data_IF_432559125714
#
_entry.id   IF_432559125714
#
_cell.length_a   1.000
_cell.length_b   1.000
_cell.length_c   1.000
_cell.angle_alpha   90.00
_cell.angle_beta   90.00
_cell.angle_gamma   90.00
#
_symmetry.space_group_name_H-M   'P 1'
#
loop_
_entity.id
_entity.type
_entity.pdbx_description
1 polymer ?
#
# COMPACT_ATOMS: atom_id res chain seq x y z
N UNK A 1 14.02 29.11 40.23
CA UNK A 1 12.82 29.04 39.72
C UNK A 1 12.24 27.44 40.22
N UNK A 2 10.92 27.51 40.34
CA UNK A 2 9.92 26.22 40.52
C UNK A 2 9.51 25.21 39.67
N UNK A 3 10.18 24.27 39.26
CA UNK A 3 9.78 23.64 38.43
C UNK A 3 8.47 23.28 38.63
N UNK A 4 7.13 23.77 38.00
CA UNK A 4 6.04 23.30 37.92
C UNK A 4 5.53 21.88 37.99
N UNK A 5 5.17 21.27 38.71
CA UNK A 5 4.51 19.71 39.14
C UNK A 5 3.65 19.65 37.93
N UNK A 6 3.98 18.83 36.68
CA UNK A 6 2.94 18.44 35.62
C UNK A 6 2.22 16.95 36.46
N UNK A 7 0.91 17.49 36.66
CA UNK A 7 0.15 16.11 36.68
C UNK A 7 -0.19 15.18 36.16
N UNK A 8 -0.05 13.68 36.68
CA UNK A 8 0.15 12.26 36.17
C UNK A 8 -0.56 11.98 34.96
N UNK A 9 -2.15 12.40 35.21
CA UNK A 9 -3.24 12.55 33.83
C UNK A 9 -2.33 13.38 32.98
N UNK A 10 -2.02 14.31 33.02
CA UNK A 10 -1.26 15.08 31.41
C UNK A 10 0.10 14.52 31.53
N UNK A 11 0.70 14.04 32.17
CA UNK A 11 2.15 13.00 31.52
C UNK A 11 1.32 11.89 30.82
N UNK A 12 0.32 11.12 31.15
CA UNK A 12 -0.12 9.64 30.72
C UNK A 12 -0.56 10.38 29.10
N UNK A 13 -2.10 11.66 29.07
CA UNK A 13 -2.40 11.82 28.00
C UNK A 13 -1.29 12.50 26.83
N UNK A 14 0.43 13.13 27.19
CA UNK A 14 1.51 13.35 26.64
C UNK A 14 2.09 12.16 25.98
N UNK A 15 1.71 11.03 26.87
CA UNK A 15 2.84 9.83 26.29
C UNK A 15 1.79 9.47 25.77
N UNK A 16 0.62 8.72 25.56
CA UNK A 16 -0.65 8.57 24.87
C UNK A 16 -0.47 9.14 23.37
N UNK A 17 -0.48 10.71 23.30
CA UNK A 17 -0.88 11.41 22.34
C UNK A 17 0.73 11.18 21.13
N UNK A 18 1.52 11.24 22.09
CA UNK A 18 2.52 10.39 21.49
C UNK A 18 3.07 9.12 21.08
N UNK A 19 2.24 8.46 21.68
CA UNK A 19 2.23 6.71 20.82
C UNK A 19 3.69 6.24 21.86
N UNK A 20 3.56 6.92 22.84
CA UNK A 20 5.00 6.38 23.56
C UNK A 20 6.10 5.86 23.48
N UNK A 21 6.53 7.11 22.32
CA UNK A 21 7.73 6.80 21.77
C UNK A 21 8.50 8.72 22.28
N UNK A 22 9.77 8.29 21.61
CA UNK A 22 10.67 9.72 22.35
C UNK A 22 10.31 10.29 20.65
N UNK A 23 9.81 11.43 20.98
CA UNK A 23 9.19 12.32 19.76
C UNK A 23 10.77 13.32 19.01
N UNK A 24 11.78 12.83 19.81
CA UNK A 24 13.18 13.05 19.02
C UNK A 24 14.12 11.92 18.43
N UNK A 25 14.13 10.41 18.74
CA UNK A 25 14.91 9.74 18.12
C UNK A 25 13.68 8.87 17.86
N UNK A 26 12.57 8.70 18.27
CA UNK A 26 11.83 7.84 17.48
C UNK A 26 11.88 6.10 19.12
N UNK A 27 13.03 6.48 19.78
CA UNK A 27 12.56 4.64 20.68
C UNK A 27 11.61 4.77 21.74
N UNK A 28 11.20 3.41 21.72
CA UNK A 28 10.64 3.13 22.47
C UNK A 28 10.90 2.14 23.57
N UNK A 29 9.75 2.06 24.77
CA UNK A 29 10.84 1.21 25.70
C UNK A 29 10.26 -0.14 25.56
N UNK A 30 11.19 -1.39 25.86
CA UNK A 30 12.03 -0.51 27.40
C UNK A 30 13.35 -0.53 26.88
N UNK A 31 13.59 0.02 26.14
CA UNK A 31 15.13 0.41 25.27
C UNK A 31 15.63 1.50 25.51
N UNK A 32 14.80 1.96 26.15
CA UNK A 32 14.79 3.78 26.81
C UNK A 32 13.62 4.11 27.79
N UNK A 33 14.01 4.83 28.61
CA UNK A 33 13.06 5.51 29.81
C UNK A 33 12.32 7.13 29.16
N UNK A 34 11.31 6.65 29.38
CA UNK A 34 10.11 7.66 29.15
C UNK A 34 10.53 9.16 29.94
N UNK A 35 10.27 10.12 29.70
CA UNK A 35 10.01 11.54 30.14
C UNK A 35 9.93 12.73 29.67
N UNK A 36 8.71 13.34 30.35
CA UNK A 36 7.92 14.57 29.95
C UNK A 36 9.22 15.42 29.48
N UNK A 37 9.17 16.56 28.32
CA UNK A 37 10.15 17.34 27.87
C UNK A 37 9.25 18.49 27.47
N UNK A 38 9.88 19.70 28.25
CA UNK A 38 9.05 20.92 27.85
C UNK A 38 9.37 21.66 26.13
N UNK A 39 8.73 21.63 25.24
CA UNK A 39 9.03 22.19 23.67
C UNK A 39 9.65 23.58 23.75
N UNK A 40 9.56 24.23 24.29
CA UNK A 40 10.24 25.48 25.04
C UNK A 40 10.54 25.11 26.67
N UNK A 41 11.69 25.45 27.24
CA UNK A 41 12.55 25.31 28.45
C UNK A 41 12.14 25.68 29.59
N UNK A 42 11.25 25.30 30.29
CA UNK A 42 10.85 25.76 31.53
C UNK A 42 11.35 26.90 32.17
N UNK A 43 12.61 26.91 32.10
CA UNK A 43 13.68 27.94 32.48
C UNK A 43 14.10 29.00 31.76
N UNK A 44 13.35 29.28 30.54
CA UNK A 44 12.84 30.45 29.65
C UNK A 44 11.75 30.51 29.54
N UNK A 45 10.75 30.55 30.54
CA UNK A 45 9.26 30.59 30.34
C UNK A 45 8.37 29.50 29.96
N UNK A 46 8.62 28.21 29.33
CA UNK A 46 8.13 27.92 28.81
C UNK A 46 6.35 26.86 30.12
N UNK A 47 5.72 26.60 29.23
CA UNK A 47 4.46 26.59 30.57
C UNK A 47 4.13 25.11 30.53
N UNK A 48 3.92 24.68 31.95
CA UNK A 48 3.74 23.54 31.61
C UNK A 48 1.96 22.52 31.20
N UNK A 49 1.90 23.50 29.94
CA UNK A 49 0.36 22.98 29.08
C UNK A 49 0.62 22.29 28.28
N UNK A 50 -0.29 21.18 27.66
CA UNK A 50 -0.23 19.97 26.67
C UNK A 50 0.43 20.61 25.94
N UNK A 51 0.32 21.76 24.68
CA UNK A 51 0.67 22.20 24.01
C UNK A 51 2.15 22.57 23.94
N UNK A 52 2.81 22.87 24.73
CA UNK A 52 4.47 22.61 25.28
C UNK A 52 4.71 21.50 26.03
N UNK A 53 4.46 21.19 26.01
CA UNK A 53 4.81 19.63 26.79
C UNK A 53 5.17 18.33 25.15
N UNK A 54 5.99 17.11 25.43
CA UNK A 54 6.01 16.12 24.14
C UNK A 54 7.26 15.20 25.44
N UNK A 55 6.74 13.79 24.40
CA UNK A 55 7.55 12.76 25.19
C UNK A 55 9.08 12.42 24.50
N UNK A 56 9.79 12.45 25.22
CA UNK A 56 11.30 12.51 25.16
C UNK A 56 11.67 11.28 26.21
N UNK A 57 13.04 10.39 25.19
CA UNK A 57 13.89 9.33 26.13
C UNK A 57 14.70 10.37 26.58
N UNK A 58 15.36 9.77 27.99
CA UNK A 58 16.15 10.41 28.98
C UNK A 58 17.44 10.97 28.36
N UNK A 59 17.81 10.23 27.24
CA UNK A 59 19.16 10.47 26.82
C UNK A 59 18.90 12.16 25.86
N UNK A 60 17.58 11.69 24.82
CA UNK A 60 17.34 13.46 24.13
C UNK A 60 17.47 14.40 25.06
N UNK A 61 16.59 13.78 26.16
CA UNK A 61 15.84 15.19 26.87
C UNK A 61 17.19 15.36 27.43
N UNK A 62 18.08 14.89 28.00
CA UNK A 62 19.90 15.34 27.94
C UNK A 62 20.33 16.22 27.33
N UNK A 63 20.35 15.86 26.16
CA UNK A 63 21.12 16.07 25.00
C UNK A 63 20.70 17.60 24.21
N UNK A 64 19.28 18.08 24.75
CA UNK A 64 18.42 18.86 24.40
C UNK A 64 19.01 20.51 25.20
N UNK A 65 19.39 20.08 27.04
CA UNK A 65 19.61 20.89 27.50
C UNK A 65 18.59 22.27 27.51
N UNK A 66 19.27 23.59 27.67
CA UNK A 66 18.21 24.65 27.36
C UNK A 66 18.03 25.35 26.57
N UNK A 67 18.43 24.06 25.02
CA UNK A 67 18.35 24.34 23.53
C UNK A 67 16.76 24.46 23.35
N UNK A 68 16.92 25.66 22.26
CA UNK A 68 15.30 25.11 21.95
C UNK A 68 15.42 23.88 20.61
N UNK A 69 14.21 23.40 20.19
CA UNK A 69 14.02 22.45 18.97
C UNK A 69 14.37 23.24 17.70
N UNK A 70 15.14 22.84 17.02
CA UNK A 70 15.56 22.89 15.82
C UNK A 70 14.54 22.67 14.93
N UNK A 71 13.89 21.45 15.39
CA UNK A 71 12.83 20.79 14.67
C UNK A 71 11.80 20.62 15.30
N UNK A 72 10.57 21.09 15.20
CA UNK A 72 9.26 21.24 15.79
C UNK A 72 8.83 19.26 15.22
N UNK A 73 8.60 18.59 16.42
CA UNK A 73 7.56 17.29 16.15
C UNK A 73 6.62 17.69 14.49
N UNK A 74 6.43 17.05 14.07
CA UNK A 74 4.61 17.42 12.98
C UNK A 74 3.64 17.17 14.04
N UNK A 75 3.00 17.96 13.53
CA UNK A 75 1.81 18.26 15.04
C UNK A 75 0.97 17.16 14.45
N UNK A 76 0.15 16.72 15.51
CA UNK A 76 -1.06 15.96 14.99
C UNK A 76 -1.71 15.94 14.01
N UNK A 77 -2.15 17.27 13.50
CA UNK A 77 -3.02 17.45 12.49
C UNK A 77 -1.74 17.96 11.03
N UNK A 78 -0.74 18.21 10.67
CA UNK A 78 -0.19 17.40 10.12
C UNK A 78 0.20 15.95 9.81
N UNK A 79 0.71 15.25 10.47
CA UNK A 79 0.02 13.73 10.53
C UNK A 79 -1.08 13.11 10.04
N UNK A 80 -2.16 13.82 10.14
CA UNK A 80 -3.72 13.49 10.06
C UNK A 80 -3.72 13.51 8.27
N UNK A 81 -3.55 14.94 7.94
CA UNK A 81 -3.27 15.55 6.52
C UNK A 81 -2.41 13.96 5.75
N UNK A 82 -1.53 13.96 6.20
CA UNK A 82 -0.35 12.75 5.45
C UNK A 82 -1.07 11.49 5.85
N UNK A 83 -1.23 11.21 6.48
CA UNK A 83 -2.17 10.00 6.65
C UNK A 83 -4.12 10.35 5.67
N UNK A 84 -4.62 11.27 5.46
CA UNK A 84 -5.79 11.35 4.93
C UNK A 84 -5.24 11.60 3.62
N UNK A 85 -4.23 11.89 2.88
CA UNK A 85 -3.25 12.02 1.62
C UNK A 85 -2.70 10.60 1.22
N UNK A 86 -2.61 9.41 1.95
CA UNK A 86 -2.12 8.17 1.87
C UNK A 86 -3.22 7.54 1.53
N UNK A 87 -4.34 7.57 2.13
CA UNK A 87 -5.45 7.02 2.04
C UNK A 87 -6.01 6.79 0.75
N UNK A 88 -6.00 8.29 0.39
CA UNK A 88 -6.73 8.53 -0.71
C UNK A 88 -5.71 8.18 -2.20
N UNK A 89 -4.64 8.33 -1.94
CA UNK A 89 -3.39 7.81 -2.90
C UNK A 89 -3.78 5.61 -3.26
N UNK A 90 -3.54 5.40 -1.47
CA UNK A 90 -4.34 3.53 -1.44
C UNK A 90 -5.88 3.67 -2.05
N UNK A 91 -6.79 4.12 -2.08
CA UNK A 91 -7.66 3.93 -2.79
C UNK A 91 -7.87 4.03 -4.17
N UNK A 92 -7.01 5.15 -4.77
CA UNK A 92 -7.45 5.58 -6.46
C UNK A 92 -6.53 4.35 -7.25
N UNK A 93 -5.22 3.60 -6.17
CA UNK A 93 -4.47 2.72 -6.76
C UNK A 93 -5.64 1.29 -7.03
N UNK A 94 -5.66 0.79 -5.75
CA UNK A 94 -7.00 -0.56 -5.35
C UNK A 94 -7.74 0.19 -6.39
N UNK A 95 -8.41 1.30 -7.04
CA UNK A 95 -9.25 1.01 -8.41
C UNK A 95 -9.20 0.97 -9.74
N UNK A 96 -7.74 1.26 -9.56
CA UNK A 96 -6.65 0.80 -10.99
C UNK A 96 -6.86 -0.51 -11.20
N UNK A 97 -6.66 -1.54 -10.12
CA UNK A 97 -5.68 -2.29 -10.34
C UNK A 97 -7.44 -3.50 -10.31
N UNK A 98 -8.64 -2.83 -9.99
CA UNK A 98 -9.68 -3.48 -9.98
C UNK A 98 -10.60 -3.39 -11.33
N UNK A 99 -10.21 -1.99 -12.19
CA UNK A 99 -10.55 -1.63 -13.14
C UNK A 99 -10.01 -2.32 -14.22
N UNK A 100 -8.60 -2.83 -14.54
CA UNK A 100 -7.43 -3.83 -15.35
C UNK A 100 -8.11 -5.21 -14.65
N UNK A 101 -8.15 -5.39 -13.35
CA UNK A 101 -8.86 -6.90 -13.52
C UNK A 101 -10.00 -7.12 -14.52
N UNK A 102 -11.01 -6.12 -14.27
CA UNK A 102 -12.35 -5.89 -14.92
C UNK A 102 -11.95 -6.45 -16.35
N UNK A 103 -10.81 -5.27 -17.36
CA UNK A 103 -10.79 -5.61 -18.62
C UNK A 103 -10.40 -6.46 -18.72
N UNK A 104 -9.70 -7.20 -18.02
CA UNK A 104 -8.19 -8.50 -18.22
C UNK A 104 -9.78 -9.98 -18.38
N UNK A 105 -10.43 -9.89 -17.37
CA UNK A 105 -11.87 -10.70 -17.68
C UNK A 105 -12.95 -10.55 -18.32
N UNK A 106 -13.00 -9.76 -19.01
CA UNK A 106 -14.12 -9.02 -20.39
C UNK A 106 -13.15 -9.53 -21.51
N UNK A 107 -12.08 -9.70 -21.55
CA UNK A 107 -11.44 -9.86 -22.98
C UNK A 107 -11.12 -11.29 -22.62
N UNK A 108 -11.00 -12.18 -21.51
CA UNK A 108 -10.67 -13.51 -21.63
C UNK A 108 -12.46 -13.95 -21.96
N UNK A 109 -13.52 -13.50 -21.32
CA UNK A 109 -14.38 -14.00 -22.02
C UNK A 109 -14.71 -13.86 -23.63
N UNK A 110 -14.29 -12.80 -24.11
CA UNK A 110 -14.69 -12.63 -25.39
C UNK A 110 -13.47 -13.66 -26.26
N UNK A 111 -12.27 -14.35 -25.70
CA UNK A 111 -11.66 -15.52 -26.44
C UNK A 111 -12.52 -16.58 -26.15
N UNK A 112 -12.97 -16.84 -24.83
CA UNK A 112 -13.73 -17.99 -24.40
C UNK A 112 -15.57 -17.97 -25.60
N UNK A 113 -15.99 -16.81 -25.49
CA UNK A 113 -16.84 -17.06 -26.71
C UNK A 113 -16.36 -17.73 -28.13
N UNK A 114 -15.23 -16.60 -28.34
CA UNK A 114 -14.86 -17.75 -29.65
C UNK A 114 -14.71 -19.38 -29.51
N UNK A 115 -14.06 -19.45 -28.30
CA UNK A 115 -13.89 -20.87 -28.30
C UNK A 115 -15.01 -21.71 -27.94
N UNK A 116 -16.30 -21.05 -27.75
CA UNK A 116 -17.65 -21.86 -27.26
C UNK A 116 -18.44 -21.81 -28.88
N UNK A 117 -18.38 -20.99 -29.52
CA UNK A 117 -19.08 -21.13 -31.11
C UNK A 117 -18.34 -22.72 -31.49
N UNK A 118 -16.84 -23.24 -31.59
CA UNK A 118 -16.81 -24.69 -31.78
C UNK A 118 -16.80 -25.85 -30.97
N UNK A 119 -16.70 -25.36 -29.48
CA UNK A 119 -16.98 -26.07 -29.10
C UNK A 119 -18.05 -25.97 -27.78
N UNK A 120 -19.13 -26.31 -27.98
CA UNK A 120 -20.70 -25.42 -27.33
C UNK A 120 -20.54 -26.39 -25.98
N UNK A 121 -21.13 -25.48 -25.13
CA UNK A 121 -21.30 -25.71 -23.54
C UNK A 121 -20.23 -26.35 -22.67
N UNK A 122 -18.93 -25.50 -22.87
CA UNK A 122 -17.68 -25.26 -22.43
C UNK A 122 -17.62 -23.84 -21.34
N UNK A 123 -16.11 -24.44 -20.95
CA UNK A 123 -16.16 -22.70 -19.98
C UNK A 123 -14.50 -23.46 -19.95
N UNK A 124 -13.59 -22.07 -20.17
CA UNK A 124 -12.34 -22.12 -19.50
C UNK A 124 -12.30 -22.65 -18.39
N UNK A 125 -11.23 -23.59 -17.61
CA UNK A 125 -10.67 -23.75 -15.96
C UNK A 125 -9.92 -22.46 -15.80
N UNK A 126 -9.99 -21.86 -14.57
CA UNK A 126 -9.56 -20.65 -13.79
C UNK A 126 -8.13 -20.84 -14.04
N UNK A 127 -7.49 -22.19 -14.20
CA UNK A 127 -5.95 -22.28 -14.50
C UNK A 127 -6.00 -21.83 -15.84
N UNK A 128 -6.36 -22.03 -17.25
CA UNK A 128 -6.20 -21.99 -18.40
C UNK A 128 -6.84 -20.29 -18.28
N UNK A 129 -7.70 -19.84 -17.31
CA UNK A 129 -7.67 -18.12 -17.89
C UNK A 129 -6.48 -17.39 -16.71
N UNK A 130 -6.57 -18.23 -15.82
CA UNK A 130 -4.76 -17.19 -15.73
C UNK A 130 -3.77 -17.08 -16.87
N UNK A 131 -3.59 -18.50 -17.10
CA UNK A 131 -2.88 -18.37 -18.38
C UNK A 131 -3.15 -17.31 -19.52
N UNK A 132 -4.29 -17.35 -19.93
CA UNK A 132 -4.86 -16.02 -21.01
C UNK A 132 -4.12 -14.86 -20.28
N UNK A 133 -4.34 -14.41 -18.90
CA UNK A 133 -4.56 -13.32 -18.27
C UNK A 133 -2.76 -12.81 -18.79
N UNK A 134 -2.10 -13.66 -18.15
CA UNK A 134 -0.41 -13.86 -18.51
C UNK A 134 0.34 -13.40 -19.56
N UNK A 135 -1.22 -13.76 -20.71
CA UNK A 135 -0.48 -14.04 -22.30
C UNK A 135 -1.00 -12.40 -23.09
N UNK A 136 -2.22 -12.10 -22.41
CA UNK A 136 -2.03 -10.82 -22.79
C UNK A 136 -1.50 -9.64 -22.11
N UNK A 137 -0.55 -9.66 -21.30
CA UNK A 137 0.27 -8.61 -20.37
C UNK A 137 1.53 -8.76 -21.90
N UNK A 138 1.01 -9.35 -22.94
CA UNK A 138 2.41 -9.71 -24.16
C UNK A 138 1.69 -9.13 -25.32
N UNK A 139 0.26 -9.31 -25.61
CA UNK A 139 0.04 -9.43 -26.83
C UNK A 139 -1.37 -9.09 -26.60
N UNK A 140 -2.20 -8.60 -27.53
CA UNK A 140 -3.55 -7.54 -27.71
C UNK A 140 -4.69 -9.29 -27.69
N UNK A 141 -6.02 -8.86 -26.70
CA UNK A 141 -6.76 -9.84 -27.15
C UNK A 141 -7.25 -10.25 -28.42
N UNK A 142 -6.98 -9.20 -29.80
CA UNK A 142 -7.54 -9.30 -31.24
C UNK A 142 -6.14 -10.51 -31.11
N UNK A 143 -5.40 -10.61 -30.79
CA UNK A 143 -3.71 -11.63 -31.11
C UNK A 143 -4.17 -12.71 -30.91
N UNK A 144 -5.13 -12.67 -29.39
CA UNK A 144 -5.09 -14.33 -28.80
C UNK A 144 -6.56 -14.90 -29.41
N UNK A 145 -7.64 -14.31 -29.59
CA UNK A 145 -8.56 -14.30 -30.05
C UNK A 145 -8.74 -15.20 -31.45
N UNK A 146 -7.45 -14.44 -32.31
CA UNK A 146 -7.73 -14.92 -34.06
C UNK A 146 -6.58 -16.22 -33.94
N UNK A 147 -5.46 -16.37 -32.82
CA UNK A 147 -4.87 -17.18 -32.18
C UNK A 147 -6.01 -18.47 -32.23
N UNK A 148 -6.94 -18.28 -31.58
CA UNK A 148 -8.02 -19.29 -30.43
C UNK A 148 -8.63 -19.63 -31.84
N UNK A 149 -9.38 -18.39 -32.64
CA UNK A 149 -10.25 -19.25 -33.80
C UNK A 149 -9.58 -20.41 -34.72
N UNK A 150 -7.95 -19.78 -34.98
CA UNK A 150 -7.06 -20.79 -36.10
C UNK A 150 -7.03 -22.28 -35.22
N UNK A 151 -6.78 -22.11 -33.85
CA UNK A 151 -6.80 -23.76 -33.31
C UNK A 151 -8.05 -24.28 -33.16
N UNK A 152 -9.50 -23.51 -32.85
CA UNK A 152 -10.37 -24.40 -33.04
C UNK A 152 -10.94 -24.95 -35.08
N UNK A 153 -10.60 -24.14 -35.49
CA UNK A 153 -10.57 -24.53 -37.26
C UNK A 153 -9.09 -25.68 -37.60
N UNK A 154 -8.85 -26.18 -36.22
CA UNK A 154 -7.56 -26.84 -36.77
C UNK A 154 -7.66 -28.06 -36.12
N UNK A 155 -8.34 -27.88 -34.96
CA UNK A 155 -8.09 -28.95 -33.85
C UNK A 155 -9.57 -29.73 -33.33
N UNK A 156 -9.78 -30.84 -33.31
CA UNK A 156 -10.64 -31.85 -33.32
C UNK A 156 -11.05 -32.04 -32.07
N UNK A 157 -10.48 -31.55 -31.55
CA UNK A 157 -10.93 -31.68 -29.65
C UNK A 157 -10.24 -30.28 -29.00
N UNK A 158 -11.14 -30.51 -27.71
CA UNK A 158 -10.74 -28.95 -26.71
C UNK A 158 -9.26 -28.90 -26.55
N UNK A 159 -8.49 -29.71 -25.91
CA UNK A 159 -7.47 -29.74 -25.26
C UNK A 159 -5.99 -29.74 -26.25
N UNK A 160 -5.89 -30.28 -27.62
CA UNK A 160 -5.19 -29.71 -28.23
C UNK A 160 -5.86 -28.47 -29.10
N UNK A 161 -6.74 -27.81 -29.55
CA UNK A 161 -7.45 -26.33 -29.23
C UNK A 161 -6.80 -25.51 -28.98
N UNK A 162 -6.77 -25.86 -27.12
CA UNK A 162 -6.55 -24.85 -26.08
C UNK A 162 -4.41 -25.05 -26.08
N UNK A 163 -3.95 -26.11 -26.46
CA UNK A 163 -2.74 -26.19 -26.51
C UNK A 163 -1.88 -25.60 -28.21
N UNK A 164 -2.99 -25.81 -28.93
CA UNK A 164 -2.43 -25.41 -30.30
C UNK A 164 -2.45 -23.40 -30.01
N UNK A 165 -3.24 -23.09 -29.69
CA UNK A 165 -3.53 -21.84 -29.47
C UNK A 165 -2.96 -21.35 -28.49
N UNK A 166 -2.28 -21.70 -27.67
CA UNK A 166 -1.27 -21.23 -26.43
C UNK A 166 0.26 -21.18 -27.03
N UNK A 167 0.70 -22.01 -28.14
CA UNK A 167 1.69 -22.18 -29.02
C UNK A 167 1.76 -20.99 -30.16
N UNK A 168 0.34 -20.72 -30.66
CA UNK A 168 0.30 -19.91 -31.68
C UNK A 168 1.04 -17.95 -30.70
N UNK A 169 0.03 -18.42 -29.49
CA UNK A 169 0.67 -17.16 -28.74
C UNK A 169 2.08 -16.81 -28.26
N UNK A 170 2.65 -18.04 -27.64
CA UNK A 170 3.85 -17.75 -27.44
C UNK A 170 5.00 -17.87 -28.32
N UNK A 171 4.61 -18.35 -29.97
CA UNK A 171 5.13 -18.07 -31.21
C UNK A 171 5.23 -16.16 -31.60
N UNK A 172 4.34 -15.79 -31.42
CA UNK A 172 4.48 -14.53 -31.36
C UNK A 172 4.55 -13.33 -30.13
N UNK A 173 4.80 -13.75 -28.84
CA UNK A 173 5.48 -13.04 -27.86
C UNK A 173 6.62 -13.26 -28.31
N UNK A 174 7.54 -14.35 -28.60
CA UNK A 174 9.19 -14.57 -28.77
C UNK A 174 9.22 -13.61 -30.12
N UNK A 175 8.43 -13.69 -31.09
CA UNK A 175 8.63 -12.43 -32.48
C UNK A 175 8.79 -11.34 -32.30
N UNK A 176 8.03 -10.72 -31.38
CA UNK A 176 7.65 -9.22 -31.14
C UNK A 176 9.20 -8.87 -30.27
#
# INVERSE_FOLDING_TARGET
>A
MKRENIPKKLRFDVFKRDGFQCQYCGSTPPSVVLEIDHIHPASKGGTGQEDNLITSCFDCNRGKAAGLLTVAPQSVADKAAILKEKREQLKAFEALLHTKRIKEDISINEIEDVFKLYFMGFHFSDTFRESIRRILQHITVYEVTDAMHLACQKMDNRESAIRYCCGICWKRIKGN
#
